data_IF_339783735004
#
_entry.id   IF_339783735004
#
_cell.length_a   1.000
_cell.length_b   1.000
_cell.length_c   1.000
_cell.angle_alpha   90.00
_cell.angle_beta   90.00
_cell.angle_gamma   90.00
#
_symmetry.space_group_name_H-M   'P 1'
#
loop_
_entity.id
_entity.type
_entity.pdbx_description
1 polymer ?
#
# COMPACT_ATOMS: atom_id res chain seq x y z
N UNK A 1 -6.77 -2.77 8.69
CA UNK A 1 -6.79 -1.69 8.91
C UNK A 1 -7.59 -0.51 9.17
N UNK A 2 -8.98 -0.68 8.40
CA UNK A 2 -10.42 0.72 8.51
C UNK A 2 -10.54 0.14 9.98
N UNK A 3 -10.83 -0.56 10.79
CA UNK A 3 -11.39 -0.88 12.05
C UNK A 3 -10.16 -0.30 12.81
N UNK A 4 -8.99 -0.49 12.94
CA UNK A 4 -8.17 -0.25 13.70
C UNK A 4 -8.23 1.79 13.55
N UNK A 5 -8.32 2.30 12.31
CA UNK A 5 -8.48 3.73 12.29
C UNK A 5 -9.81 4.23 12.64
N UNK A 6 -10.97 3.40 12.33
CA UNK A 6 -11.91 3.89 13.20
C UNK A 6 -11.81 3.81 14.90
N UNK A 7 -11.34 3.02 15.40
CA UNK A 7 -10.91 3.05 16.96
C UNK A 7 -9.95 4.32 17.25
N UNK A 8 -9.08 4.52 16.72
CA UNK A 8 -7.91 5.70 16.41
C UNK A 8 -9.62 7.20 16.60
N UNK A 9 -10.21 7.44 15.59
CA UNK A 9 -11.10 8.20 15.28
C UNK A 9 -12.05 8.73 16.09
N UNK A 10 -12.58 7.38 17.09
CA UNK A 10 -13.60 7.87 17.98
C UNK A 10 -13.09 7.84 19.18
N UNK A 11 -12.10 6.93 19.44
CA UNK A 11 -11.02 7.25 20.95
C UNK A 11 -10.49 8.29 21.46
N UNK A 12 -9.81 8.43 20.55
CA UNK A 12 -8.37 8.95 20.65
C UNK A 12 -9.11 10.80 20.65
N UNK A 13 -8.61 11.60 21.62
CA UNK A 13 -9.12 12.73 21.86
C UNK A 13 -8.23 13.99 21.00
N UNK A 14 -8.25 15.03 20.72
CA UNK A 14 -7.68 16.00 20.17
C UNK A 14 -6.86 17.29 20.56
N UNK A 15 -6.36 16.69 21.84
CA UNK A 15 -6.22 17.90 23.14
C UNK A 15 -4.52 17.69 23.24
N UNK A 16 -3.51 16.76 22.05
CA UNK A 16 -2.42 17.00 21.94
C UNK A 16 -1.52 16.81 20.36
N UNK A 17 -0.61 18.00 20.16
CA UNK A 17 -0.31 17.72 18.97
C UNK A 17 -0.03 16.00 18.56
N UNK A 18 0.54 14.83 19.31
CA UNK A 18 0.61 13.58 19.51
C UNK A 18 -0.69 13.02 18.89
N UNK A 19 -1.97 13.55 19.58
CA UNK A 19 -2.99 12.64 19.13
C UNK A 19 -3.43 12.89 18.36
N UNK A 20 -3.55 14.52 17.64
CA UNK A 20 -4.03 14.94 16.39
C UNK A 20 -3.02 15.03 15.15
N UNK A 21 -1.89 14.60 15.43
CA UNK A 21 -0.78 13.72 14.87
C UNK A 21 -1.45 12.31 14.00
N UNK A 22 -1.87 11.18 15.79
CA UNK A 22 -2.18 10.00 15.05
C UNK A 22 -3.90 9.71 14.07
N UNK A 23 -4.67 10.94 14.82
CA UNK A 23 -5.82 10.97 13.98
C UNK A 23 -5.74 11.87 12.67
N UNK A 24 -5.16 12.34 11.87
CA UNK A 24 -4.81 12.99 10.59
C UNK A 24 -3.99 11.65 10.00
N UNK A 25 -2.96 10.59 10.84
CA UNK A 25 -2.21 9.33 9.89
C UNK A 25 -3.13 8.29 9.96
N UNK A 26 -4.64 7.85 11.31
CA UNK A 26 -5.66 6.95 10.98
C UNK A 26 -6.76 7.07 9.35
N UNK A 27 -7.03 8.46 9.15
CA UNK A 27 -7.46 8.92 8.28
C UNK A 27 -6.59 8.56 7.50
N UNK A 28 -5.47 8.92 6.56
CA UNK A 28 -5.00 8.32 5.56
C UNK A 28 -4.69 6.75 5.39
N UNK A 29 -4.10 6.19 6.74
CA UNK A 29 -4.31 4.69 6.54
C UNK A 29 -5.93 4.15 6.14
N UNK A 30 -7.08 5.06 6.46
CA UNK A 30 -8.28 4.46 6.40
C UNK A 30 -9.08 4.74 4.23
N UNK A 31 -8.14 5.88 4.41
CA UNK A 31 -8.77 6.10 2.71
C UNK A 31 -7.34 5.28 2.01
N UNK A 32 -6.38 5.06 2.52
CA UNK A 32 -5.49 3.73 1.66
C UNK A 32 -6.51 2.60 1.77
N UNK A 33 -6.64 2.14 3.15
CA UNK A 33 -7.44 0.68 2.76
C UNK A 33 -8.85 0.67 2.10
N UNK A 34 -9.20 1.85 1.85
CA UNK A 34 -10.81 1.81 1.32
C UNK A 34 -9.91 2.00 -0.61
N UNK A 35 -9.10 2.76 -0.73
CA UNK A 35 -8.52 3.06 -2.55
C UNK A 35 -8.20 1.30 -2.72
N UNK A 36 -7.55 1.04 -1.90
CA UNK A 36 -7.45 -0.38 -2.20
C UNK A 36 -8.71 -1.77 -2.20
N UNK A 37 -10.03 -1.22 -1.32
CA UNK A 37 -11.14 -2.24 -1.75
C UNK A 37 -11.54 -2.27 -2.73
N UNK A 38 -11.43 -0.73 -2.84
CA UNK A 38 -12.80 0.01 -4.29
C UNK A 38 -12.02 -1.12 -5.05
N UNK A 39 -10.61 -0.71 -5.60
CA UNK A 39 -10.06 -1.16 -6.83
C UNK A 39 -9.87 -2.71 -6.99
N UNK A 40 -10.27 -3.23 -6.21
CA UNK A 40 -10.46 -4.81 -5.97
C UNK A 40 -11.62 -5.45 -5.90
N UNK A 41 -12.80 -4.70 -5.20
CA UNK A 41 -14.44 -5.05 -5.26
C UNK A 41 -15.19 -4.42 -5.96
N UNK A 42 -14.88 -3.03 -5.86
CA UNK A 42 -15.84 -2.13 -6.65
C UNK A 42 -16.41 -1.47 -5.59
N UNK A 43 -17.42 -1.75 -4.53
CA UNK A 43 -17.99 -1.38 -3.93
C UNK A 43 -18.46 -2.20 -2.35
N UNK A 44 -16.74 -2.07 -1.79
CA UNK A 44 -17.34 -2.87 -0.34
C UNK A 44 -18.14 -2.02 0.91
N UNK A 45 -18.47 -2.80 1.25
CA UNK A 45 -18.94 -2.05 2.40
C UNK A 45 -18.47 -0.66 2.67
N UNK A 46 -19.03 0.24 3.33
CA UNK A 46 -19.03 1.21 3.56
C UNK A 46 -19.09 1.59 5.05
N UNK A 47 -17.53 1.60 6.15
CA UNK A 47 -17.48 1.58 7.65
C UNK A 47 -16.66 2.44 8.36
N UNK A 48 -16.89 3.62 8.92
CA UNK A 48 -16.35 4.86 9.22
C UNK A 48 -16.46 4.73 10.79
N UNK A 49 -17.15 4.04 11.71
CA UNK A 49 -17.06 3.84 12.69
C UNK A 49 -16.84 2.50 13.07
N UNK A 50 -16.56 2.22 14.51
CA UNK A 50 -16.29 0.66 15.15
C UNK A 50 -17.26 0.45 15.17
N UNK A 51 -17.81 -1.12 14.75
CA UNK A 51 -19.03 -1.88 14.45
C UNK A 51 -19.43 -2.52 16.09
N UNK A 52 -20.55 -2.48 15.69
CA UNK A 52 -21.06 -3.23 16.99
C UNK A 52 -21.76 -4.52 16.44
N UNK A 53 -21.91 -5.65 17.93
CA UNK A 53 -22.48 -6.65 17.06
C UNK A 53 -23.25 -6.94 16.39
N UNK A 54 -24.68 -6.04 16.04
CA UNK A 54 -25.82 -6.25 15.73
C UNK A 54 -25.35 -5.65 14.20
N UNK A 55 -24.36 -4.73 14.11
CA UNK A 55 -23.87 -4.36 12.57
C UNK A 55 -22.67 -4.90 11.38
N UNK A 56 -22.46 -6.23 12.29
CA UNK A 56 -21.48 -6.73 11.23
C UNK A 56 -21.87 -7.44 9.98
N UNK A 57 -23.48 -6.93 9.75
CA UNK A 57 -24.08 -7.27 8.36
C UNK A 57 -24.08 -6.48 7.78
N UNK A 58 -22.93 -6.10 7.01
CA UNK A 58 -23.12 -4.50 6.07
C UNK A 58 -23.75 -5.03 4.89
N UNK A 59 -24.48 -4.15 4.20
CA UNK A 59 -24.96 -4.44 2.91
C UNK A 59 -23.60 -3.49 2.10
N UNK A 60 -23.28 -3.74 0.74
CA UNK A 60 -22.54 -3.28 0.18
C UNK A 60 -22.63 -1.63 -0.24
N UNK A 61 -21.38 -0.79 -0.12
CA UNK A 61 -21.18 0.48 -0.17
C UNK A 61 -21.80 1.43 -1.46
N UNK A 62 -21.85 2.71 -1.42
CA UNK A 62 -22.38 3.24 -3.17
C UNK A 62 -20.90 3.59 -3.06
N UNK A 63 -20.80 3.50 -4.01
CA UNK A 63 -19.26 4.21 -5.04
C UNK A 63 -19.07 5.82 -4.77
N UNK A 64 -20.12 6.46 -4.56
CA UNK A 64 -19.61 8.17 -4.59
C UNK A 64 -19.54 8.10 -3.27
N UNK A 65 -20.53 7.25 -2.09
CA UNK A 65 -20.20 7.50 -0.72
C UNK A 65 -18.85 7.07 0.12
N UNK A 66 -18.45 5.86 -1.05
CA UNK A 66 -16.85 5.72 -0.74
C UNK A 66 -16.20 6.47 -1.19
N UNK A 67 -16.40 6.87 -2.44
CA UNK A 67 -15.14 8.02 -2.86
C UNK A 67 -15.36 9.73 -2.09
N UNK A 68 -16.45 9.71 -1.80
CA UNK A 68 -16.35 11.16 -0.29
C UNK A 68 -15.84 10.92 0.61
N UNK A 69 -15.94 9.39 1.36
CA UNK A 69 -15.31 9.07 2.77
C UNK A 69 -13.47 8.96 2.05
N UNK A 70 -13.22 8.90 1.17
CA UNK A 70 -11.87 8.60 0.86
C UNK A 70 -11.39 10.12 0.53
N UNK A 71 -12.35 10.79 -0.13
CA UNK A 71 -11.74 12.24 -0.57
C UNK A 71 -11.63 13.97 0.67
N UNK A 72 -12.63 13.31 1.85
CA UNK A 72 -12.23 13.62 3.00
C UNK A 72 -11.62 13.55 3.86
N UNK A 73 -11.56 12.42 4.06
CA UNK A 73 -9.91 11.98 5.08
C UNK A 73 -8.94 12.53 4.63
N UNK A 74 -8.33 11.96 3.33
CA UNK A 74 -7.24 12.70 2.84
C UNK A 74 -6.92 14.18 3.03
N UNK A 75 -8.25 14.80 2.38
CA UNK A 75 -8.20 16.16 2.70
C UNK A 75 -8.40 16.92 3.39
N UNK A 76 -9.04 15.99 4.80
CA UNK A 76 -8.79 16.62 6.38
C UNK A 76 -7.66 16.38 6.74
N UNK A 77 -6.77 15.05 6.33
CA UNK A 77 -5.64 14.94 6.70
C UNK A 77 -4.02 15.67 6.07
N UNK A 78 -4.71 16.39 5.81
CA UNK A 78 -3.41 17.10 4.79
C UNK A 78 -3.71 18.75 4.93
N UNK A 79 -5.34 19.35 5.36
CA UNK A 79 -5.23 20.69 5.69
C UNK A 79 -4.84 20.45 7.10
N UNK A 80 -4.99 19.66 7.48
CA UNK A 80 -4.74 19.72 9.79
C UNK A 80 -4.01 20.24 9.71
N UNK A 81 -2.68 20.40 8.67
CA UNK A 81 -1.38 20.52 9.21
C UNK A 81 -0.50 19.32 10.75
N UNK A 82 -1.13 18.54 11.03
CA UNK A 82 -0.67 17.22 11.80
C UNK A 82 0.22 16.20 11.07
N UNK A 83 0.29 16.05 9.86
CA UNK A 83 1.24 15.32 9.30
C UNK A 83 2.46 15.63 9.16
N UNK A 84 3.66 15.09 9.47
CA UNK A 84 5.02 15.21 8.95
C UNK A 84 4.82 16.17 7.67
N UNK A 85 5.58 16.48 7.52
CA UNK A 85 6.35 17.02 5.84
C UNK A 85 8.10 16.94 6.05
N UNK A 86 8.48 15.95 4.89
CA UNK A 86 9.81 15.55 4.40
C UNK A 86 10.42 17.08 4.38
N UNK A 87 12.01 16.94 5.11
CA UNK A 87 12.21 18.53 4.83
C UNK A 87 13.05 18.39 3.48
N UNK A 88 14.31 17.34 3.29
CA UNK A 88 14.76 17.34 2.25
C UNK A 88 15.09 15.71 1.59
N UNK A 89 16.12 15.95 0.05
CA UNK A 89 15.72 14.63 -0.38
C UNK A 89 16.49 13.31 0.22
N UNK A 90 17.51 13.85 1.42
CA UNK A 90 17.95 12.22 1.70
C UNK A 90 17.40 12.32 3.00
N UNK A 91 16.56 13.23 3.52
CA UNK A 91 15.67 12.72 4.64
C UNK A 91 14.34 11.56 4.63
N UNK A 92 14.52 10.83 4.63
CA UNK A 92 13.66 9.66 4.84
C UNK A 92 12.41 9.67 6.39
N UNK A 93 11.32 9.84 6.59
CA UNK A 93 10.42 9.07 7.95
C UNK A 93 9.80 8.18 7.49
N UNK A 94 9.81 7.26 8.35
CA UNK A 94 8.28 6.27 8.69
C UNK A 94 7.32 6.48 8.70
N UNK A 95 7.33 7.82 9.07
CA UNK A 95 5.69 8.28 9.35
C UNK A 95 5.20 8.69 8.44
N UNK A 96 3.90 8.73 8.60
CA UNK A 96 2.90 9.31 7.03
C UNK A 96 3.22 10.67 7.18
N UNK A 97 3.45 11.48 5.82
CA UNK A 97 4.09 12.25 5.55
C UNK A 97 2.72 13.10 5.03
N UNK A 98 2.60 14.59 4.84
CA UNK A 98 1.10 14.95 3.93
C UNK A 98 1.69 15.06 2.19
N UNK A 99 3.33 14.99 2.18
CA UNK A 99 2.98 14.76 0.58
C UNK A 99 2.43 12.87 0.35
N UNK A 100 2.85 12.25 1.19
CA UNK A 100 1.98 11.16 0.86
C UNK A 100 0.44 10.99 0.81
N UNK A 101 0.19 11.67 1.23
CA UNK A 101 -1.46 12.01 1.87
C UNK A 101 -2.25 12.63 0.63
N UNK A 102 -1.07 13.67 -0.28
CA UNK A 102 -1.52 14.36 -1.35
C UNK A 102 -1.37 13.94 -2.51
N UNK A 103 -0.14 12.63 -2.36
CA UNK A 103 -0.18 11.79 -3.20
C UNK A 103 -1.10 10.74 -3.19
N UNK A 104 -1.42 10.37 -2.29
CA UNK A 104 -2.64 9.40 -2.29
C UNK A 104 -4.22 9.67 -2.60
N UNK A 105 -4.68 11.31 -2.62
CA UNK A 105 -5.17 12.01 -2.71
C UNK A 105 -5.54 12.23 -4.13
N UNK A 106 -3.88 12.88 -5.11
CA UNK A 106 -4.03 12.65 -6.34
C UNK A 106 -4.28 11.21 -7.10
N UNK A 107 -3.62 10.18 -6.49
CA UNK A 107 -4.31 8.67 -7.08
C UNK A 107 -5.88 8.86 -6.92
N UNK A 108 -6.76 8.84 -6.01
CA UNK A 108 -7.84 8.82 -5.70
C UNK A 108 -8.49 9.43 -6.79
N UNK A 109 -8.10 10.77 -7.06
CA UNK A 109 -8.70 11.37 -8.21
C UNK A 109 -8.85 10.74 -9.32
N UNK A 110 -7.59 10.52 -10.03
CA UNK A 110 -7.36 9.64 -10.88
C UNK A 110 -8.07 8.54 -11.03
N UNK A 111 -8.02 7.70 -10.35
CA UNK A 111 -9.29 6.38 -10.65
C UNK A 111 -11.22 7.52 -10.81
N UNK A 112 -11.20 8.72 -9.69
CA UNK A 112 -12.54 8.79 -10.35
C UNK A 112 -12.64 9.96 -11.58
N UNK A 113 -11.54 9.99 -12.93
CA UNK A 113 -11.38 10.40 -13.87
C UNK A 113 -11.24 12.00 -13.45
N UNK A 114 -11.30 12.60 -12.10
CA UNK A 114 -11.04 13.55 -11.50
C UNK A 114 -9.85 14.31 -12.09
N UNK A 115 -8.98 14.38 -13.57
CA UNK A 115 -7.65 14.86 -13.35
C UNK A 115 -6.84 16.17 -13.44
N UNK A 116 -8.11 17.06 -13.18
CA UNK A 116 -7.87 18.34 -12.98
C UNK A 116 -7.43 19.17 -11.53
N UNK A 117 -8.37 18.11 -10.36
CA UNK A 117 -8.16 18.03 -9.22
C UNK A 117 -6.85 17.06 -8.97
N UNK A 118 -6.68 16.25 -9.75
CA UNK A 118 -5.35 15.47 -9.99
C UNK A 118 -3.91 15.90 -9.69
N UNK A 119 -3.83 16.49 -11.25
CA UNK A 119 -3.52 17.33 -11.28
C UNK A 119 -2.48 18.79 -10.40
N UNK A 120 -3.70 19.21 -9.67
CA UNK A 120 -3.32 20.68 -8.62
C UNK A 120 -2.66 19.79 -7.60
N UNK A 121 -3.13 18.59 -6.93
CA UNK A 121 -2.58 18.08 -5.80
C UNK A 121 -1.37 17.53 -6.24
N UNK A 122 -0.74 17.27 -7.32
CA UNK A 122 0.14 16.46 -7.58
C UNK A 122 1.16 17.11 -7.54
N UNK A 123 1.18 18.24 -8.41
CA UNK A 123 1.63 19.13 -8.89
C UNK A 123 2.55 19.90 -7.13
N UNK A 124 1.62 19.89 -6.11
CA UNK A 124 2.40 20.60 -4.66
C UNK A 124 3.08 19.56 -4.30
N UNK A 125 3.09 18.02 -4.69
CA UNK A 125 3.95 17.35 -4.38
C UNK A 125 5.32 17.53 -5.22
N UNK A 126 5.63 17.65 -6.03
CA UNK A 126 6.35 17.77 -7.54
C UNK A 126 6.80 19.00 -6.68
N UNK A 127 6.59 20.04 -6.90
CA UNK A 127 7.14 21.74 -6.64
C UNK A 127 7.70 21.80 -5.31
N UNK A 128 7.48 20.51 -4.48
CA UNK A 128 7.69 20.66 -3.03
C UNK A 128 9.61 20.43 -2.96
N UNK A 129 9.93 20.21 -4.50
CA UNK A 129 11.48 19.86 -4.25
C UNK A 129 11.93 18.77 -3.48
N UNK A 130 11.08 18.12 -2.49
CA UNK A 130 11.24 16.84 -1.66
C UNK A 130 11.80 15.55 -1.58
N UNK A 131 11.24 15.59 -3.16
CA UNK A 131 11.18 14.09 -3.71
C UNK A 131 11.72 14.18 -4.71
N UNK A 132 12.41 13.42 -5.73
CA UNK A 132 12.53 13.37 -6.89
C UNK A 132 13.30 11.39 -7.49
N UNK A 133 13.05 11.33 -8.76
CA UNK A 133 13.47 9.83 -9.20
C UNK A 133 14.93 9.74 -8.54
N UNK A 134 14.50 8.12 -7.91
CA UNK A 134 15.95 7.46 -8.07
C UNK A 134 16.52 7.40 -9.06
N UNK A 135 18.18 7.80 -9.33
CA UNK A 135 19.10 7.63 -10.00
C UNK A 135 19.55 5.82 -10.53
N UNK A 136 19.81 5.31 -9.08
CA UNK A 136 20.21 3.96 -9.24
C UNK A 136 19.07 3.03 -9.43
N UNK A 137 18.31 3.04 -10.23
CA UNK A 137 17.55 2.13 -10.89
C UNK A 137 17.37 0.92 -10.71
N UNK A 138 18.11 -0.08 -10.77
CA UNK A 138 19.06 -1.57 -10.79
C UNK A 138 19.37 -1.95 -9.27
N UNK A 139 18.68 -1.08 -8.40
CA UNK A 139 19.17 -1.07 -6.71
C UNK A 139 17.82 -0.59 -6.53
N UNK A 140 17.15 -0.16 -6.90
CA UNK A 140 15.85 0.07 -6.52
C UNK A 140 14.66 -0.90 -5.31
N UNK A 141 15.43 -1.72 -5.99
CA UNK A 141 14.65 -2.86 -5.58
C UNK A 141 14.90 -3.85 -4.32
N UNK A 142 15.88 -3.53 -4.20
CA UNK A 142 16.87 -3.74 -3.03
C UNK A 142 16.81 -3.18 -1.80
N UNK A 143 17.74 -4.06 -0.95
CA UNK A 143 17.85 -3.08 0.35
C UNK A 143 18.66 -2.29 0.37
N UNK A 144 19.54 -1.39 -0.87
CA UNK A 144 20.14 -0.59 -1.47
C UNK A 144 19.08 0.48 -1.35
N UNK A 145 18.38 -0.09 -2.13
CA UNK A 145 17.19 1.07 -2.78
C UNK A 145 16.30 1.51 -1.75
N UNK A 146 15.97 0.88 0.05
CA UNK A 146 15.51 1.49 0.95
C UNK A 146 15.19 3.01 1.67
N UNK A 147 14.31 3.62 1.46
CA UNK A 147 14.34 4.96 2.41
C UNK A 147 14.91 5.97 1.13
N UNK A 148 14.87 5.46 -0.07
CA UNK A 148 15.64 6.37 -1.13
C UNK A 148 14.90 7.68 -1.42
N UNK A 149 15.03 8.96 -2.22
CA UNK A 149 14.70 10.15 -2.13
C UNK A 149 13.00 10.05 -3.21
N UNK A 150 13.06 9.22 -4.19
CA UNK A 150 11.66 8.84 -4.38
C UNK A 150 10.71 8.20 -3.59
N UNK A 151 11.04 7.74 -2.26
CA UNK A 151 10.10 6.84 -1.36
C UNK A 151 9.35 8.16 -0.38
N UNK A 152 7.61 7.67 -1.08
CA UNK A 152 7.03 8.87 -0.26
C UNK A 152 6.23 8.24 1.19
N UNK A 153 6.59 6.41 0.79
CA UNK A 153 5.99 5.85 2.08
C UNK A 153 6.56 4.56 2.01
N UNK A 154 7.09 3.74 2.41
CA UNK A 154 7.63 2.27 2.98
C UNK A 154 6.93 1.77 3.96
N UNK A 155 6.65 0.32 3.66
CA UNK A 155 6.45 -0.55 4.88
C UNK A 155 7.69 -1.53 5.04
N UNK A 156 8.14 -1.18 5.88
CA UNK A 156 9.57 -2.13 5.97
C UNK A 156 9.03 -3.56 7.23
N UNK A 157 9.93 -4.14 6.67
CA UNK A 157 9.89 -5.53 7.78
C UNK A 157 11.53 -6.00 8.39
N UNK A 158 10.69 -6.64 9.37
CA UNK A 158 12.40 -7.12 9.61
C UNK A 158 12.54 -8.32 9.78
N UNK A 159 13.81 -9.37 9.29
CA UNK A 159 13.74 -10.23 9.63
C UNK A 159 13.92 -10.92 11.09
N UNK A 160 12.71 -11.47 11.55
CA UNK A 160 13.47 -12.71 12.75
C UNK A 160 13.27 -13.80 13.08
N UNK A 161 14.34 -14.60 12.76
CA UNK A 161 14.47 -15.71 13.32
C UNK A 161 13.29 -16.56 14.00
N UNK A 162 13.65 -16.24 15.13
CA UNK A 162 12.59 -16.45 16.11
C UNK A 162 10.71 -16.59 15.86
N UNK A 163 10.91 -15.22 15.23
CA UNK A 163 8.83 -15.60 14.76
C UNK A 163 9.21 -15.42 13.18
N UNK A 164 9.35 -16.77 12.69
CA UNK A 164 9.08 -17.37 11.03
C UNK A 164 7.71 -17.20 10.30
N UNK A 165 7.10 -17.80 11.49
CA UNK A 165 5.32 -17.70 10.98
C UNK A 165 5.18 -15.94 10.86
N UNK A 166 5.81 -14.85 11.11
CA UNK A 166 5.06 -13.60 11.41
C UNK A 166 5.41 -12.57 10.52
N UNK A 167 6.73 -13.48 9.15
CA UNK A 167 7.53 -12.72 8.56
C UNK A 167 7.24 -12.73 7.20
N UNK A 168 6.02 -13.38 7.12
CA UNK A 168 6.32 -13.38 5.11
C UNK A 168 6.51 -11.80 4.91
N UNK A 169 7.58 -11.20 4.61
CA UNK A 169 7.82 -9.96 3.56
C UNK A 169 6.96 -10.09 2.27
N UNK A 170 6.80 -10.89 1.57
CA UNK A 170 6.06 -11.39 0.33
C UNK A 170 5.13 -12.83 0.23
N UNK A 171 4.36 -12.49 0.83
CA UNK A 171 2.76 -13.40 0.39
C UNK A 171 3.11 -13.80 -0.75
N UNK A 172 3.24 -12.79 -2.14
CA UNK A 172 2.76 -13.31 -3.64
C UNK A 172 3.69 -14.07 -4.04
N UNK A 173 5.66 -14.41 -3.06
CA UNK A 173 6.10 -15.68 -3.43
C UNK A 173 5.44 -16.76 -2.81
N UNK A 174 5.01 -17.22 -1.91
CA UNK A 174 4.19 -18.01 -1.46
C UNK A 174 2.90 -18.52 -2.24
N UNK A 175 2.21 -17.38 -2.82
CA UNK A 175 1.09 -18.12 -3.67
C UNK A 175 1.22 -18.51 -5.14
N UNK A 176 2.60 -17.11 -6.06
CA UNK A 176 2.77 -17.59 -7.37
C UNK A 176 3.65 -19.06 -7.30
N UNK A 177 5.10 -19.65 -6.43
CA UNK A 177 5.70 -20.61 -6.34
C UNK A 177 4.92 -21.73 -6.70
N UNK A 178 6.07 -22.48 -6.80
CA UNK A 178 5.54 -23.59 -7.69
C UNK A 178 5.36 -24.93 -6.02
N UNK A 179 4.35 -25.72 -5.72
CA UNK A 179 4.51 -26.45 -5.43
C UNK A 179 5.59 -27.68 -5.21
N UNK A 180 6.80 -27.42 -4.49
CA UNK A 180 7.51 -28.42 -4.42
C UNK A 180 6.98 -30.20 -4.21
N UNK A 181 5.75 -30.15 -3.60
CA UNK A 181 5.38 -31.58 -3.41
C UNK A 181 4.77 -32.19 -4.63
N UNK A 182 4.30 -31.10 -5.84
CA UNK A 182 3.86 -31.59 -6.92
C UNK A 182 5.07 -32.10 -8.27
N UNK A 183 6.14 -31.28 -8.12
CA UNK A 183 7.21 -31.48 -8.80
C UNK A 183 8.18 -32.50 -8.89
N UNK A 184 8.11 -33.37 -9.34
CA UNK A 184 8.95 -34.49 -9.43
C UNK A 184 10.35 -34.37 -10.00
N UNK A 185 11.61 -33.32 -9.66
CA UNK A 185 12.66 -33.27 -9.79
C UNK A 185 13.40 -34.14 -9.29
N UNK A 186 14.70 -34.62 -10.00
CA UNK A 186 15.22 -35.76 -9.91
C UNK A 186 16.43 -35.26 -9.03
N UNK A 187 17.24 -33.85 -9.00
CA UNK A 187 17.62 -33.45 -8.82
C UNK A 187 17.45 -32.35 -7.27
N UNK A 188 17.92 -32.25 -5.99
CA UNK A 188 17.35 -30.73 -5.36
C UNK A 188 17.81 -30.04 -5.53
N UNK A 189 17.51 -29.05 -6.27
CA UNK A 189 18.64 -28.22 -6.63
C UNK A 189 17.56 -27.24 -5.48
N UNK A 190 18.57 -25.97 -4.94
CA UNK A 190 18.54 -25.12 -4.12
C UNK A 190 17.61 -23.97 -4.09
N UNK A 191 17.22 -23.63 -5.57
CA UNK A 191 16.22 -23.01 -5.94
C UNK A 191 14.83 -23.44 -5.56
N UNK A 192 14.60 -24.67 -5.94
CA UNK A 192 13.05 -25.65 -5.81
C UNK A 192 12.98 -25.79 -4.02
N UNK A 193 13.45 -25.81 -3.10
CA UNK A 193 13.69 -26.20 -1.65
C UNK A 193 12.61 -25.30 -0.90
N UNK A 194 12.23 -23.86 -2.10
CA UNK A 194 10.92 -23.18 -1.16
C UNK A 194 9.54 -23.61 -1.69
N UNK A 195 9.07 -24.46 -1.25
CA UNK A 195 7.43 -24.77 -1.51
C UNK A 195 6.51 -23.57 -1.56
N UNK A 196 5.87 -22.94 -2.38
CA UNK A 196 5.13 -22.22 -2.80
C UNK A 196 3.75 -23.16 -2.26
N UNK A 197 2.71 -22.41 -1.75
CA UNK A 197 0.98 -23.33 -1.92
C UNK A 197 0.61 -23.54 -3.26
N UNK A 198 1.19 -22.65 -3.94
CA UNK A 198 1.00 -23.57 -5.88
C UNK A 198 -0.12 -23.22 -6.12
N UNK A 199 -0.96 -21.55 -6.29
CA UNK A 199 -1.95 -21.28 -6.81
C UNK A 199 -1.51 -21.93 -8.25
N UNK A 200 -2.38 -22.33 -8.70
CA UNK A 200 -2.45 -22.54 -10.23
C UNK A 200 -2.73 -21.49 -11.11
N UNK A 201 -1.66 -20.77 -11.34
CA UNK A 201 -1.60 -19.32 -12.81
C UNK A 201 -2.12 -20.54 -13.80
N UNK A 202 -3.51 -20.40 -14.23
CA UNK A 202 -3.25 -21.01 -15.63
C UNK A 202 -2.92 -19.70 -16.45
N UNK A 203 -1.44 -20.33 -17.05
CA UNK A 203 -0.85 -20.09 -18.13
C UNK A 203 -1.62 -19.88 -19.51
N UNK A 204 -2.36 -18.81 -19.96
CA UNK A 204 -2.80 -18.90 -21.62
C UNK A 204 -1.45 -19.26 -22.28
N UNK A 205 -1.85 -19.73 -23.56
CA UNK A 205 -0.42 -20.21 -24.39
C UNK A 205 0.17 -19.17 -24.95
N UNK A 206 -0.43 -17.56 -24.86
CA UNK A 206 0.57 -16.94 -25.17
C UNK A 206 2.00 -16.02 -24.02
N UNK A 207 1.59 -16.75 -22.75
CA UNK A 207 2.49 -16.48 -21.61
C UNK A 207 3.81 -18.17 -21.91
N UNK A 208 3.27 -19.17 -22.65
CA UNK A 208 4.30 -19.88 -22.30
C UNK A 208 5.48 -19.27 -23.98
N UNK A 209 5.07 -18.74 -24.40
CA UNK A 209 6.28 -18.32 -26.07
C UNK A 209 7.05 -17.48 -24.89
N UNK A 210 6.43 -16.15 -24.27
CA UNK A 210 7.95 -15.71 -23.43
C UNK A 210 8.79 -16.55 -22.41
N UNK A 211 8.03 -17.75 -21.89
CA UNK A 211 8.70 -18.57 -21.14
C UNK A 211 9.93 -19.14 -21.52
N UNK A 212 9.89 -19.35 -22.65
CA UNK A 212 11.27 -19.84 -23.67
C UNK A 212 12.20 -18.97 -24.31
N UNK A 213 12.11 -17.46 -24.36
CA UNK A 213 12.99 -16.90 -25.29
C UNK A 213 13.90 -16.58 -23.38
N UNK A 214 13.31 -16.59 -22.08
CA UNK A 214 14.45 -16.60 -21.51
C UNK A 214 15.09 -17.93 -21.01
N UNK A 215 14.72 -18.83 -21.21
CA UNK A 215 15.99 -20.14 -21.19
C UNK A 215 16.55 -20.10 -22.33
N UNK A 216 16.82 -19.02 -23.06
CA UNK A 216 18.07 -19.47 -24.49
C UNK A 216 19.41 -17.81 -24.04
N UNK A 217 18.83 -17.47 -22.63
CA UNK A 217 19.55 -16.57 -22.73
C UNK A 217 20.85 -16.73 -21.24
N UNK A 218 20.32 -17.38 -20.61
CA UNK A 218 21.09 -18.14 -19.60
C UNK A 218 22.78 -18.81 -19.89
#
# INVERSE_FOLDING_TARGET
MIYAANIVLQYVGDDSEVKLRARAEAKVFRAMSYIELISLWGTPPLVDHPLKANEYSQANGNTEALWALVNQDLTEAVNSGNLEEKTSLDNFTYRITKQFAQALLGKAYVFQKNYGAAVTVLDEVINSGKYDLYSDYENIQTTKGEANCESLFESNYVYDANNVTGIMSNMIWVYVHWRGDMLAFNEPTQIYSHGGWGFLIRRRKATMRLSKWEILIG
#
